data_IF_729155307796
#
_entry.id   IF_729155307796
#
_cell.length_a   1.000
_cell.length_b   1.000
_cell.length_c   1.000
_cell.angle_alpha   90.00
_cell.angle_beta   90.00
_cell.angle_gamma   90.00
#
_symmetry.space_group_name_H-M   'P 1'
#
loop_
_entity.id
_entity.type
_entity.pdbx_description
1 polymer ?
#
# COMPACT_ATOMS: atom_id res chain seq x y z
N UNK A 1 7.27 -23.27 -12.85
CA UNK A 1 6.84 -22.70 -13.97
C UNK A 1 5.88 -21.12 -13.48
N UNK A 2 6.49 -20.12 -13.80
CA UNK A 2 5.37 -19.03 -12.88
C UNK A 2 4.37 -18.66 -14.06
N UNK A 3 3.19 -18.50 -13.29
CA UNK A 3 1.98 -18.29 -13.85
C UNK A 3 2.00 -16.86 -14.54
N UNK A 4 1.25 -17.12 -16.08
CA UNK A 4 1.59 -15.93 -16.64
C UNK A 4 0.67 -14.99 -16.24
N UNK A 5 0.60 -13.36 -16.98
CA UNK A 5 0.22 -12.53 -16.25
C UNK A 5 -1.68 -12.58 -15.86
N UNK A 6 -1.80 -13.61 -17.57
CA UNK A 6 -3.37 -13.57 -17.73
C UNK A 6 -4.04 -14.44 -16.37
N UNK A 7 -3.09 -15.50 -16.01
CA UNK A 7 -3.55 -16.39 -15.19
C UNK A 7 -3.37 -15.39 -13.66
N UNK A 8 -2.53 -15.02 -13.33
CA UNK A 8 -2.77 -14.38 -12.15
C UNK A 8 -3.64 -13.22 -11.99
N UNK A 9 -4.21 -12.54 -13.20
CA UNK A 9 -4.77 -12.03 -12.98
C UNK A 9 -6.28 -12.63 -12.98
N UNK A 10 -7.10 -13.60 -13.39
CA UNK A 10 -7.89 -14.28 -13.10
C UNK A 10 -8.09 -14.88 -11.55
N UNK A 11 -6.60 -15.10 -11.05
CA UNK A 11 -6.89 -15.66 -9.65
C UNK A 11 -6.80 -13.97 -8.61
N UNK A 12 -6.46 -12.62 -9.28
CA UNK A 12 -6.89 -11.63 -8.31
C UNK A 12 -8.03 -10.97 -8.36
N UNK A 13 -8.46 -11.15 -9.66
CA UNK A 13 -9.91 -10.67 -9.69
C UNK A 13 -10.77 -11.37 -9.25
N UNK A 14 -10.62 -12.96 -8.76
CA UNK A 14 -11.83 -13.11 -8.18
C UNK A 14 -12.06 -12.94 -6.89
N UNK A 15 -13.40 -12.83 -6.63
CA UNK A 15 -14.20 -12.65 -5.73
C UNK A 15 -13.63 -12.86 -4.29
N UNK A 16 -13.35 -14.34 -3.84
CA UNK A 16 -13.12 -15.25 -2.98
C UNK A 16 -11.72 -14.67 -2.59
N UNK A 17 -10.70 -14.56 -3.34
CA UNK A 17 -9.62 -14.35 -3.51
C UNK A 17 -9.30 -12.77 -3.06
N UNK A 18 -10.25 -11.72 -3.00
CA UNK A 18 -10.36 -10.19 -2.61
C UNK A 18 -10.79 -10.37 -1.37
N UNK A 19 -11.42 -10.88 -0.82
CA UNK A 19 -12.32 -11.26 0.64
C UNK A 19 -10.83 -11.56 1.39
N UNK A 20 -10.50 -12.93 0.78
CA UNK A 20 -9.19 -13.06 1.74
C UNK A 20 -8.19 -12.44 1.77
N UNK A 21 -7.96 -11.64 0.84
CA UNK A 21 -6.85 -10.85 0.97
C UNK A 21 -7.21 -9.15 1.83
N UNK A 22 -8.15 -9.32 1.77
CA UNK A 22 -8.55 -7.77 2.93
C UNK A 22 -8.91 -8.58 4.09
N UNK A 23 -9.68 -9.98 4.93
CA UNK A 23 -9.00 -10.41 6.06
C UNK A 23 -7.45 -10.27 6.05
N UNK A 24 -6.56 -10.80 5.25
CA UNK A 24 -4.96 -10.41 5.89
C UNK A 24 -4.62 -9.10 5.99
N UNK A 25 -5.03 -8.04 5.15
CA UNK A 25 -4.50 -7.07 5.28
C UNK A 25 -4.82 -5.97 6.41
N UNK A 26 -5.73 -5.84 6.36
CA UNK A 26 -6.85 -5.50 8.14
C UNK A 26 -6.44 -5.97 9.35
N UNK A 27 -5.99 -5.46 9.80
CA UNK A 27 -5.61 -5.71 11.39
C UNK A 27 -6.37 -6.30 12.43
N UNK A 28 -7.59 -4.76 12.39
CA UNK A 28 -8.85 -5.17 13.25
C UNK A 28 -10.00 -5.55 12.34
N UNK A 29 -10.74 -6.66 12.41
CA UNK A 29 -11.24 -7.47 11.68
C UNK A 29 -12.72 -7.19 11.90
N UNK A 30 -13.57 -6.28 13.12
CA UNK A 30 -14.52 -5.42 13.07
C UNK A 30 -14.57 -4.14 11.73
N UNK A 31 -13.40 -4.35 11.38
CA UNK A 31 -14.01 -3.01 10.37
C UNK A 31 -14.92 -3.58 8.63
N UNK A 32 -15.72 -2.78 8.56
CA UNK A 32 -16.09 -2.87 7.67
C UNK A 32 -15.71 -2.86 6.13
N UNK A 33 -15.80 -3.60 5.40
CA UNK A 33 -14.82 -3.87 4.73
C UNK A 33 -15.68 -3.75 3.41
N UNK A 34 -17.01 -3.91 3.70
CA UNK A 34 -18.04 -4.35 2.49
C UNK A 34 -18.21 -4.05 1.62
N UNK A 35 -17.90 -2.20 1.95
CA UNK A 35 -18.15 -1.23 0.65
C UNK A 35 -16.59 -1.29 -0.10
N UNK A 36 -15.62 -1.29 0.48
CA UNK A 36 -14.25 -1.63 -0.04
C UNK A 36 -14.16 -2.84 -1.01
N UNK A 37 -15.04 -3.64 -0.37
CA UNK A 37 -14.57 -4.94 -0.97
C UNK A 37 -15.78 -5.12 -2.92
N UNK A 38 -17.07 -4.63 -2.48
CA UNK A 38 -17.75 -4.49 -3.56
C UNK A 38 -17.22 -3.47 -4.82
N UNK A 39 -16.22 -2.29 -4.28
CA UNK A 39 -15.86 -1.40 -5.44
C UNK A 39 -14.69 -2.02 -5.84
N UNK A 40 -13.64 -2.74 -5.08
CA UNK A 40 -13.08 -3.93 -5.51
C UNK A 40 -13.43 -4.61 -6.50
N UNK A 41 -14.15 -5.65 -6.23
CA UNK A 41 -14.80 -6.19 -7.66
C UNK A 41 -15.85 -5.81 -8.25
N UNK A 42 -16.44 -4.60 -8.82
CA UNK A 42 -16.90 -3.84 -9.66
C UNK A 42 -15.82 -3.36 -10.51
N UNK A 43 -14.34 -2.36 -9.74
CA UNK A 43 -13.25 -2.27 -10.70
C UNK A 43 -12.45 -3.31 -11.24
N UNK A 44 -12.62 -4.58 -10.86
CA UNK A 44 -12.11 -5.38 -11.38
C UNK A 44 -13.06 -6.23 -12.85
N UNK A 45 -14.61 -5.64 -12.62
CA UNK A 45 -15.37 -5.89 -14.32
C UNK A 45 -14.86 -4.88 -15.27
N UNK A 46 -13.85 -3.59 -15.15
CA UNK A 46 -14.07 -2.83 -16.36
C UNK A 46 -13.07 -3.73 -17.09
N UNK A 47 -13.50 -3.27 -17.99
CA UNK A 47 -12.69 -4.09 -19.44
C UNK A 47 -11.08 -3.25 -19.62
N UNK A 48 -10.52 -2.59 -19.14
CA UNK A 48 -9.41 -2.63 -19.03
C UNK A 48 -8.77 -2.53 -17.94
N UNK A 49 -9.03 -3.71 -17.04
CA UNK A 49 -9.10 -3.91 -15.56
C UNK A 49 -7.73 -4.71 -15.44
N UNK A 50 -7.79 -6.00 -16.38
CA UNK A 50 -6.45 -6.46 -17.10
C UNK A 50 -5.11 -6.03 -17.46
N UNK A 51 -5.71 -5.14 -18.22
CA UNK A 51 -4.37 -4.31 -18.61
C UNK A 51 -3.80 -3.35 -17.90
N UNK A 52 -4.64 -2.79 -16.98
CA UNK A 52 -4.20 -1.73 -16.25
C UNK A 52 -3.77 -2.72 -15.12
N UNK A 53 -3.60 -3.93 -14.66
CA UNK A 53 -3.06 -4.77 -13.67
C UNK A 53 -1.58 -5.47 -14.33
N UNK A 54 -1.78 -5.68 -15.46
CA UNK A 54 -0.54 -6.12 -16.21
C UNK A 54 0.48 -4.82 -16.29
N UNK A 55 0.07 -4.29 -16.85
CA UNK A 55 0.64 -2.54 -16.38
C UNK A 55 1.37 -2.45 -15.91
N UNK A 56 1.28 -3.20 -14.49
CA UNK A 56 1.54 -2.42 -12.99
C UNK A 56 2.82 -3.47 -13.21
N UNK A 57 2.01 -5.29 -12.78
CA UNK A 57 3.29 -6.14 -12.79
C UNK A 57 4.39 -6.29 -13.87
N UNK A 58 4.19 -5.67 -15.55
CA UNK A 58 5.18 -6.00 -15.87
C UNK A 58 5.77 -4.44 -16.43
N UNK A 59 5.47 -3.17 -15.42
CA UNK A 59 6.29 -1.95 -15.53
C UNK A 59 8.11 -2.22 -15.07
N UNK A 60 8.99 -1.55 -15.93
CA UNK A 60 10.36 -1.50 -15.80
C UNK A 60 10.22 -1.29 -14.40
N UNK A 61 11.31 -1.20 -13.71
CA UNK A 61 12.09 -0.79 -12.78
C UNK A 61 12.57 0.87 -13.27
N UNK A 62 12.02 1.93 -12.42
CA UNK A 62 12.18 3.27 -11.96
C UNK A 62 13.82 3.47 -12.40
N UNK A 63 13.72 4.43 -13.11
CA UNK A 63 14.97 5.30 -13.45
C UNK A 63 15.86 5.86 -11.93
N UNK A 64 15.08 6.28 -11.14
CA UNK A 64 15.53 6.38 -9.69
C UNK A 64 15.51 4.94 -8.83
N UNK A 65 17.17 5.21 -8.06
CA UNK A 65 16.57 4.17 -7.21
C UNK A 65 16.13 4.80 -6.33
N UNK A 66 15.53 3.94 -4.83
CA UNK A 66 15.25 4.33 -3.88
C UNK A 66 15.98 5.38 -3.01
N UNK A 67 17.05 5.39 -2.83
CA UNK A 67 18.22 6.59 -2.62
C UNK A 67 18.49 7.92 -3.00
N UNK A 68 18.37 7.49 -4.56
CA UNK A 68 18.35 8.61 -5.27
C UNK A 68 17.02 9.64 -5.04
N UNK A 69 15.76 9.28 -5.08
CA UNK A 69 14.81 9.19 -4.81
C UNK A 69 14.87 10.67 -3.65
N UNK A 70 15.15 9.61 -2.33
CA UNK A 70 15.50 10.33 -1.35
C UNK A 70 16.05 11.36 -0.79
N UNK A 71 17.69 11.40 -2.09
CA UNK A 71 18.41 12.54 -2.08
C UNK A 71 17.92 13.42 -2.84
N UNK A 72 17.13 13.53 -3.96
CA UNK A 72 16.02 14.50 -4.27
C UNK A 72 15.20 15.03 -3.93
N UNK A 73 14.29 14.12 -3.17
CA UNK A 73 13.46 14.88 -2.24
C UNK A 73 14.04 15.77 -1.00
N UNK A 74 15.37 15.82 -0.39
CA UNK A 74 15.91 16.42 0.31
C UNK A 74 16.64 17.60 -0.29
N UNK A 75 17.34 17.34 -1.22
CA UNK A 75 17.95 18.35 -1.72
C UNK A 75 16.81 19.57 -2.31
N UNK A 76 15.89 19.16 -2.81
CA UNK A 76 14.41 20.00 -3.25
C UNK A 76 13.54 20.37 -2.14
N UNK A 77 13.95 20.07 -0.44
CA UNK A 77 12.97 20.72 0.28
C UNK A 77 11.82 19.71 0.33
N UNK A 78 11.76 18.63 -0.18
CA UNK A 78 10.46 17.56 -0.44
C UNK A 78 9.60 17.10 1.13
N UNK A 79 8.82 17.90 1.34
CA UNK A 79 8.48 17.17 2.93
C UNK A 79 8.17 15.65 2.94
N UNK A 80 8.62 14.74 3.63
CA UNK A 80 8.48 14.24 3.64
C UNK A 80 7.55 13.66 5.15
N UNK A 81 6.54 12.34 5.09
CA UNK A 81 5.91 11.98 6.11
C UNK A 81 5.73 10.87 6.40
N UNK A 82 6.21 9.75 7.07
CA UNK A 82 5.98 8.56 6.91
C UNK A 82 5.16 7.78 7.70
N UNK A 83 3.80 7.31 7.58
CA UNK A 83 2.80 6.52 8.20
C UNK A 83 2.45 5.15 7.91
N UNK A 84 2.19 4.19 9.03
CA UNK A 84 2.52 2.88 8.80
C UNK A 84 1.28 2.03 10.07
N UNK A 85 0.78 1.00 9.54
CA UNK A 85 0.28 0.58 10.49
C UNK A 85 1.40 0.00 10.93
N UNK A 86 1.07 -0.61 12.35
CA UNK A 86 2.23 -1.64 13.05
C UNK A 86 2.15 -2.25 13.12
N UNK A 87 0.72 -3.14 12.47
CA UNK A 87 0.41 -4.82 12.54
C UNK A 87 0.28 -4.60 10.88
N UNK A 88 0.99 -4.14 10.40
CA UNK A 88 1.39 -4.30 8.98
C UNK A 88 1.95 -5.69 8.63
N UNK A 89 1.29 -6.66 7.61
CA UNK A 89 1.88 -8.08 7.51
C UNK A 89 2.61 -8.16 6.33
N UNK A 90 2.46 -7.11 5.00
CA UNK A 90 3.18 -6.57 4.07
C UNK A 90 3.99 -5.67 3.77
N UNK A 91 4.62 -4.51 4.30
CA UNK A 91 4.99 -3.17 4.39
C UNK A 91 6.29 -3.50 5.73
N UNK A 92 6.91 -4.46 6.02
CA UNK A 92 7.97 -4.39 7.41
C UNK A 92 8.40 -3.15 7.57
N UNK A 93 8.57 -2.48 8.62
CA UNK A 93 9.24 -1.06 8.61
C UNK A 93 10.96 -0.90 8.17
N UNK A 94 11.27 -2.18 7.53
CA UNK A 94 12.99 -2.00 7.05
C UNK A 94 12.82 -0.76 6.21
N UNK A 95 12.00 -0.59 5.44
CA UNK A 95 12.01 0.64 4.32
C UNK A 95 11.74 1.91 5.31
N UNK A 96 11.11 1.85 6.41
CA UNK A 96 10.98 3.16 6.70
C UNK A 96 11.95 3.48 7.80
N UNK A 97 13.09 2.22 8.21
CA UNK A 97 13.95 2.51 8.61
C UNK A 97 14.68 3.13 7.90
N UNK A 98 15.48 2.33 6.90
CA UNK A 98 15.84 2.85 5.52
C UNK A 98 15.83 4.21 5.65
N UNK A 99 14.66 5.10 5.21
CA UNK A 99 14.40 6.71 4.87
C UNK A 99 15.19 7.25 6.38
N UNK A 100 14.95 6.40 7.31
CA UNK A 100 15.59 7.33 9.20
C UNK A 100 16.46 7.50 8.54
N UNK A 101 17.25 6.04 8.33
CA UNK A 101 18.84 6.57 8.33
C UNK A 101 19.55 7.76 7.21
N UNK A 102 18.85 7.81 6.29
CA UNK A 102 19.18 8.61 5.43
C UNK A 102 19.00 10.42 6.15
N UNK A 103 17.72 10.42 5.86
CA UNK A 103 16.40 11.65 6.47
C UNK A 103 16.13 11.40 7.95
N UNK A 104 16.60 11.53 9.39
CA UNK A 104 16.66 11.53 10.81
C UNK A 104 15.63 12.39 10.67
N UNK A 105 15.07 13.21 10.04
CA UNK A 105 14.23 14.64 10.38
C UNK A 105 13.17 13.68 10.06
N UNK A 106 12.88 13.13 9.37
CA UNK A 106 11.64 12.67 8.46
C UNK A 106 9.97 12.23 9.62
N UNK A 107 9.05 12.81 10.47
CA UNK A 107 8.39 12.32 11.33
C UNK A 107 8.05 10.76 10.21
N UNK A 108 8.04 9.99 11.33
CA UNK A 108 7.78 8.71 11.12
C UNK A 108 6.57 7.73 12.30
N UNK A 109 5.63 7.84 11.87
CA UNK A 109 4.20 7.13 12.77
C UNK A 109 4.25 5.80 12.32
N UNK A 110 4.15 4.64 13.31
CA UNK A 110 3.41 3.00 13.45
C UNK A 110 2.25 3.51 14.28
N UNK A 111 0.95 3.10 13.72
CA UNK A 111 0.17 3.49 14.42
C UNK A 111 -0.68 1.75 14.79
N UNK A 112 -1.12 1.47 16.33
CA UNK A 112 -1.97 0.69 15.85
C UNK A 112 -2.95 1.09 16.89
N UNK A 113 -4.31 0.24 16.95
CA UNK A 113 -4.57 -1.01 16.09
C UNK A 113 -4.71 -0.49 14.35
N UNK A 114 -3.64 -1.20 13.75
CA UNK A 114 -3.88 -0.52 12.37
C UNK A 114 -3.22 -1.95 11.25
N UNK A 115 -3.45 -2.74 10.22
CA UNK A 115 -3.05 -3.41 9.16
C UNK A 115 -2.10 -2.45 8.12
N UNK A 116 -2.11 -3.18 7.31
CA UNK A 116 -2.05 -2.20 5.90
C UNK A 116 -2.48 -1.21 5.51
N UNK A 117 -3.57 -0.88 5.79
CA UNK A 117 -4.70 0.32 5.35
C UNK A 117 -5.26 1.14 6.36
N UNK A 118 -4.33 1.99 7.34
CA UNK A 118 -4.28 2.65 8.77
C UNK A 118 -5.07 3.47 7.84
N UNK A 119 -4.96 4.15 6.87
CA UNK A 119 -6.19 5.43 6.68
C UNK A 119 -7.47 4.72 6.33
N UNK A 120 -8.03 3.27 6.19
CA UNK A 120 -9.61 2.79 6.11
C UNK A 120 -9.96 2.68 7.92
N UNK A 121 -8.97 1.98 8.15
CA UNK A 121 -8.89 1.50 9.80
C UNK A 121 -8.58 2.52 11.27
N UNK A 122 -8.14 3.47 10.66
CA UNK A 122 -8.06 4.16 11.85
C UNK A 122 -7.86 5.59 11.11
N UNK A 123 -9.03 5.94 10.42
CA UNK A 123 -9.08 7.22 9.63
C UNK A 123 -8.83 8.26 10.29
N UNK A 124 -9.22 8.88 11.58
CA UNK A 124 -9.15 10.15 12.60
C UNK A 124 -8.04 9.59 12.51
N UNK A 125 -6.37 8.56 13.42
CA UNK A 125 -5.19 9.17 13.53
C UNK A 125 -4.60 9.70 12.15
N UNK A 126 -4.45 9.04 10.87
CA UNK A 126 -4.30 9.36 9.66
C UNK A 126 -4.81 10.74 9.63
N UNK A 127 -5.74 11.27 9.62
CA UNK A 127 -6.00 12.47 9.26
C UNK A 127 -5.56 13.66 10.07
N UNK A 128 -5.82 12.86 11.06
CA UNK A 128 -4.77 13.86 12.69
C UNK A 128 -3.44 14.45 11.95
N UNK A 129 -2.57 13.69 11.37
CA UNK A 129 -0.98 13.33 11.37
C UNK A 129 -1.11 14.52 9.83
N UNK A 130 -2.27 14.12 9.06
CA UNK A 130 -1.79 14.85 7.65
C UNK A 130 -2.17 16.37 7.70
N UNK A 131 -3.02 16.47 9.22
CA UNK A 131 -3.27 17.84 9.33
C UNK A 131 -2.44 18.64 9.57
N UNK A 132 -1.19 18.38 10.23
CA UNK A 132 -0.21 19.18 11.02
C UNK A 132 -0.72 19.55 12.38
#
# INVERSE_FOLDING_TARGET
MQPSVGESWQKISDPQTIADILKQVYADHSTNVDKVFSQIVETTQHPAAAASFASIMCAPTGELSFNESLSRCRENNIPICLVYGKEDPWVRPIWGQQVKRQLPEVPYYEISPAGHCPHDEVPEVVNYILRG
#
